data_IF_311495005774
#
_entry.id   IF_311495005774
#
_cell.length_a   1.000
_cell.length_b   1.000
_cell.length_c   1.000
_cell.angle_alpha   90.00
_cell.angle_beta   90.00
_cell.angle_gamma   90.00
#
_symmetry.space_group_name_H-M   'P 1'
#
loop_
_entity.id
_entity.type
_entity.pdbx_description
1 polymer ?
#
# COMPACT_ATOMS: atom_id res chain seq x y z
N UNK A 1 -81.37 -45.79 -24.95
CA UNK A 1 -81.56 -46.46 -26.65
C UNK A 1 -79.37 -46.88 -26.82
N UNK A 2 -79.55 -47.57 -26.59
CA UNK A 2 -78.40 -48.95 -27.14
C UNK A 2 -76.72 -47.78 -27.95
N UNK A 3 -75.60 -48.25 -27.81
CA UNK A 3 -74.71 -49.50 -27.86
C UNK A 3 -73.67 -49.27 -27.51
N UNK A 4 -72.71 -50.49 -27.06
CA UNK A 4 -71.33 -50.85 -27.59
C UNK A 4 -70.03 -50.03 -26.33
N UNK A 5 -69.18 -50.77 -26.26
CA UNK A 5 -69.10 -52.12 -26.11
C UNK A 5 -67.98 -52.49 -24.92
N UNK A 6 -68.01 -53.73 -24.96
CA UNK A 6 -67.47 -54.60 -23.65
C UNK A 6 -65.78 -55.02 -24.44
N UNK A 7 -64.59 -54.91 -23.24
CA UNK A 7 -63.75 -55.92 -23.25
C UNK A 7 -62.85 -55.96 -22.15
N UNK A 8 -62.91 -56.99 -21.16
CA UNK A 8 -62.17 -57.94 -20.47
C UNK A 8 -60.73 -58.55 -20.52
N UNK A 9 -60.20 -58.04 -19.60
CA UNK A 9 -58.97 -58.92 -19.42
C UNK A 9 -57.48 -58.39 -20.16
N UNK A 10 -56.83 -58.31 -19.31
CA UNK A 10 -55.39 -59.40 -19.00
C UNK A 10 -54.60 -58.97 -18.33
N UNK A 11 -54.59 -58.93 -16.66
CA UNK A 11 -53.52 -58.33 -16.03
C UNK A 11 -52.07 -59.05 -16.86
N UNK A 12 -50.81 -58.01 -16.72
CA UNK A 12 -49.40 -58.58 -17.55
C UNK A 12 -48.96 -57.86 -16.50
N UNK A 13 -47.87 -58.99 -15.26
CA UNK A 13 -47.14 -58.97 -14.34
C UNK A 13 -45.93 -58.13 -15.20
N UNK A 14 -44.90 -57.17 -14.53
CA UNK A 14 -44.06 -57.00 -15.30
C UNK A 14 -43.01 -56.69 -14.10
N UNK A 15 -42.49 -57.79 -13.98
CA UNK A 15 -41.34 -58.01 -13.08
C UNK A 15 -40.26 -56.79 -13.45
N UNK A 16 -39.69 -55.94 -12.60
CA UNK A 16 -38.33 -55.41 -13.70
C UNK A 16 -37.17 -56.63 -13.69
N UNK A 17 -36.35 -56.09 -14.91
CA UNK A 17 -35.45 -56.95 -15.21
C UNK A 17 -33.91 -56.49 -14.19
N UNK A 18 -33.73 -57.67 -13.63
CA UNK A 18 -32.04 -57.24 -12.54
C UNK A 18 -31.44 -57.19 -13.68
N UNK A 19 -30.68 -56.26 -13.69
CA UNK A 19 -29.32 -55.75 -14.34
C UNK A 19 -27.97 -56.35 -13.63
N UNK A 20 -27.47 -57.61 -14.42
CA UNK A 20 -26.16 -58.09 -13.20
C UNK A 20 -24.91 -56.94 -13.56
N UNK A 21 -24.91 -56.89 -11.99
CA UNK A 21 -23.72 -55.99 -11.16
C UNK A 21 -22.44 -55.98 -11.98
N UNK A 22 -21.87 -54.94 -12.82
CA UNK A 22 -20.57 -55.07 -13.01
C UNK A 22 -19.70 -54.98 -11.93
N UNK A 23 -18.53 -55.71 -12.33
CA UNK A 23 -17.18 -55.70 -11.19
C UNK A 23 -16.38 -54.61 -10.78
N UNK A 24 -16.59 -53.40 -10.20
CA UNK A 24 -15.89 -52.39 -9.81
C UNK A 24 -14.07 -52.70 -9.57
N UNK A 25 -13.54 -53.17 -11.01
CA UNK A 25 -12.37 -53.87 -10.27
C UNK A 25 -11.00 -52.92 -11.53
N UNK A 26 -11.89 -51.52 -11.78
CA UNK A 26 -10.61 -50.39 -12.42
C UNK A 26 -10.23 -49.53 -11.63
N UNK A 27 -8.82 -49.42 -11.49
CA UNK A 27 -8.14 -48.41 -10.80
C UNK A 27 -8.32 -48.19 -9.33
N UNK A 28 -7.66 -48.72 -8.80
CA UNK A 28 -6.83 -48.71 -7.17
C UNK A 28 -5.07 -48.11 -7.61
N UNK A 29 -5.17 -46.62 -7.94
CA UNK A 29 -4.20 -46.42 -8.26
C UNK A 29 -3.86 -46.35 -6.73
N UNK A 30 -1.73 -46.77 -6.24
CA UNK A 30 -1.23 -46.89 -5.37
C UNK A 30 -1.26 -45.24 -4.87
N UNK A 31 -1.71 -44.55 -3.71
CA UNK A 31 -1.33 -43.11 -3.23
C UNK A 31 -0.39 -43.05 -2.77
N UNK A 32 0.54 -43.04 -3.86
CA UNK A 32 1.75 -42.10 -3.20
C UNK A 32 1.60 -40.92 -2.14
N UNK A 33 1.46 -41.16 -0.81
CA UNK A 33 1.54 -40.12 -0.37
C UNK A 33 2.73 -39.43 -0.73
N UNK A 34 2.41 -38.42 -1.54
CA UNK A 34 3.33 -37.23 -1.88
C UNK A 34 2.71 -36.52 -0.38
N UNK A 35 3.60 -36.53 0.49
CA UNK A 35 3.74 -35.46 1.75
C UNK A 35 3.97 -34.20 1.37
N UNK A 36 2.91 -33.24 0.18
CA UNK A 36 2.45 -31.98 0.15
C UNK A 36 2.81 -31.50 1.63
N UNK A 37 4.15 -30.51 2.13
CA UNK A 37 4.34 -29.96 3.18
C UNK A 37 2.89 -29.20 3.77
N UNK A 38 2.00 -29.44 3.39
CA UNK A 38 0.97 -28.65 3.79
C UNK A 38 1.26 -28.36 4.96
N UNK A 39 1.39 -26.87 5.14
CA UNK A 39 1.92 -26.07 6.64
C UNK A 39 -0.32 -25.87 6.94
N UNK A 40 -0.63 -26.96 7.84
CA UNK A 40 -1.81 -27.07 8.60
C UNK A 40 -1.99 -26.05 9.22
N UNK A 41 -2.60 -24.42 8.58
CA UNK A 41 -2.80 -23.71 9.24
C UNK A 41 -3.97 -23.64 10.29
N UNK A 42 -3.85 -24.10 11.60
CA UNK A 42 -4.60 -24.10 12.70
C UNK A 42 -5.57 -22.46 12.77
N UNK A 43 -7.04 -22.69 12.62
CA UNK A 43 -7.24 -21.42 12.50
C UNK A 43 -7.02 -20.83 14.38
N UNK A 44 -6.44 -19.95 14.77
CA UNK A 44 -6.65 -19.16 15.94
C UNK A 44 -5.46 -18.49 16.66
N UNK A 45 -3.85 -19.23 16.25
CA UNK A 45 -3.07 -18.26 16.87
C UNK A 45 -2.31 -17.37 15.93
N UNK A 46 -2.25 -16.08 16.87
CA UNK A 46 -1.87 -15.14 16.17
C UNK A 46 -0.54 -15.90 15.86
N UNK A 47 0.26 -15.53 14.33
CA UNK A 47 1.70 -16.07 14.26
C UNK A 47 2.07 -14.63 15.00
N UNK A 48 3.74 -15.66 15.57
CA UNK A 48 4.74 -14.10 16.08
C UNK A 48 4.79 -13.46 14.78
N UNK A 49 4.87 -12.31 15.11
CA UNK A 49 5.26 -11.12 14.04
C UNK A 49 6.71 -11.73 13.04
N UNK A 50 7.32 -12.74 13.34
CA UNK A 50 8.47 -12.71 12.60
C UNK A 50 8.19 -13.80 11.93
N UNK A 51 7.12 -15.04 12.65
CA UNK A 51 6.22 -16.27 11.69
C UNK A 51 5.39 -15.80 10.29
N UNK A 52 4.71 -14.60 10.81
CA UNK A 52 4.24 -14.07 9.57
C UNK A 52 5.02 -12.84 8.77
N UNK A 53 5.67 -12.41 8.87
CA UNK A 53 7.08 -12.08 8.28
C UNK A 53 7.92 -13.22 7.24
N UNK A 54 7.96 -13.64 7.97
CA UNK A 54 8.38 -15.14 7.05
C UNK A 54 7.38 -15.47 5.56
N UNK A 55 6.14 -15.86 6.40
CA UNK A 55 5.06 -16.12 5.52
C UNK A 55 5.36 -15.34 4.18
N UNK A 56 4.75 -14.07 4.49
CA UNK A 56 5.15 -12.97 3.33
C UNK A 56 6.42 -13.26 2.34
N UNK A 57 7.35 -13.44 3.09
CA UNK A 57 8.87 -13.67 2.00
C UNK A 57 8.80 -14.44 1.13
N UNK A 58 7.75 -15.73 1.46
CA UNK A 58 7.79 -17.38 0.74
C UNK A 58 6.77 -16.95 -0.32
N UNK A 59 5.45 -15.66 -0.02
CA UNK A 59 4.83 -15.36 -1.42
C UNK A 59 5.68 -14.13 -2.30
N UNK A 60 6.67 -14.15 -2.08
CA UNK A 60 7.39 -12.96 -2.82
C UNK A 60 7.07 -12.73 -4.29
N UNK A 61 7.26 -14.37 -4.79
CA UNK A 61 6.38 -14.37 -6.37
C UNK A 61 5.07 -13.59 -6.63
N UNK A 62 4.08 -14.00 -6.01
CA UNK A 62 3.06 -13.47 -6.01
C UNK A 62 2.91 -12.15 -6.05
N UNK A 63 4.10 -11.57 -4.99
CA UNK A 63 4.28 -9.60 -4.46
C UNK A 63 4.82 -9.39 -5.86
N UNK A 64 5.49 -9.94 -6.85
CA UNK A 64 6.05 -9.66 -7.62
C UNK A 64 5.19 -9.40 -9.04
N UNK A 65 4.18 -10.34 -9.36
CA UNK A 65 3.25 -10.40 -9.83
C UNK A 65 2.72 -9.33 -10.07
N UNK A 66 1.83 -8.87 -8.35
CA UNK A 66 0.90 -8.23 -8.33
C UNK A 66 1.20 -6.81 -8.59
N UNK A 67 2.91 -6.40 -8.50
CA UNK A 67 3.14 -5.01 -8.60
C UNK A 67 3.55 -4.97 -10.06
N UNK A 68 4.15 -5.73 -11.06
CA UNK A 68 4.00 -5.93 -12.59
C UNK A 68 2.74 -5.40 -12.73
N UNK A 69 1.54 -6.00 -12.43
CA UNK A 69 0.38 -6.16 -13.08
C UNK A 69 -0.11 -4.63 -12.94
N UNK A 70 0.43 -3.95 -11.79
CA UNK A 70 -0.63 -3.08 -11.00
C UNK A 70 0.45 -1.76 -11.76
N UNK A 71 1.81 -1.89 -11.91
CA UNK A 71 2.66 -1.00 -13.24
C UNK A 71 2.04 -1.07 -14.70
N UNK A 72 2.12 -2.27 -15.11
CA UNK A 72 1.43 -2.57 -16.41
C UNK A 72 0.10 -1.37 -16.29
N UNK A 73 -0.43 -2.08 -15.54
CA UNK A 73 -2.47 -1.65 -15.69
C UNK A 73 -2.00 0.26 -15.63
N UNK A 74 -1.17 0.80 -14.31
CA UNK A 74 -1.04 2.20 -14.59
C UNK A 74 -0.40 3.14 -16.04
N UNK A 75 0.88 2.11 -16.50
CA UNK A 75 1.23 3.05 -17.89
C UNK A 75 0.58 2.31 -19.25
N UNK A 76 -0.43 1.38 -19.15
CA UNK A 76 -0.74 0.90 -20.38
C UNK A 76 -1.78 2.41 -20.81
N UNK A 77 -1.70 2.50 -21.97
CA UNK A 77 -2.80 3.51 -22.87
C UNK A 77 -2.60 4.87 -22.00
N UNK A 78 -1.85 5.47 -21.18
CA UNK A 78 -1.85 6.97 -21.08
C UNK A 78 -1.17 7.75 -21.95
N UNK A 79 -1.78 8.92 -22.32
CA UNK A 79 -0.82 9.90 -23.43
C UNK A 79 -0.33 10.86 -23.19
N UNK A 80 0.52 10.88 -21.49
CA UNK A 80 1.68 11.64 -21.07
C UNK A 80 2.56 10.66 -20.28
N UNK A 81 2.56 8.98 -20.35
CA UNK A 81 3.15 7.94 -20.26
C UNK A 81 3.84 8.23 -18.65
N UNK A 82 5.23 7.91 -18.61
CA UNK A 82 6.15 7.87 -17.42
C UNK A 82 6.29 9.38 -17.04
N UNK A 83 5.87 10.86 -17.72
CA UNK A 83 6.01 12.10 -17.82
C UNK A 83 5.00 12.59 -16.37
N UNK A 84 3.87 11.90 -16.52
CA UNK A 84 3.11 11.93 -15.34
C UNK A 84 3.64 11.71 -14.11
N UNK A 85 4.09 11.01 -14.07
CA UNK A 85 5.30 10.26 -12.77
C UNK A 85 5.69 11.90 -11.71
N UNK A 86 6.51 12.60 -12.90
CA UNK A 86 7.38 13.70 -12.44
C UNK A 86 6.14 15.15 -12.61
N UNK A 87 5.26 15.28 -13.28
CA UNK A 87 4.68 16.18 -13.43
C UNK A 87 3.53 16.16 -12.53
N UNK A 88 3.24 15.22 -12.00
CA UNK A 88 2.08 15.24 -10.73
C UNK A 88 2.28 15.76 -9.46
N UNK A 89 3.62 15.16 -8.90
CA UNK A 89 4.44 15.65 -7.57
C UNK A 89 4.90 17.50 -7.67
N UNK A 90 5.47 17.74 -9.39
CA UNK A 90 5.66 19.06 -9.89
C UNK A 90 4.54 20.25 -9.57
N UNK A 91 3.45 19.89 -10.06
CA UNK A 91 2.11 20.36 -10.02
C UNK A 91 1.39 20.65 -8.52
N UNK A 92 1.78 19.59 -7.94
CA UNK A 92 1.52 19.44 -6.51
C UNK A 92 2.63 20.53 -5.40
N UNK A 93 3.86 20.01 -5.91
CA UNK A 93 4.83 21.31 -5.57
C UNK A 93 4.16 22.57 -5.68
N UNK A 94 3.92 23.06 -6.87
CA UNK A 94 3.61 24.63 -7.51
C UNK A 94 2.47 25.25 -6.75
N UNK A 95 1.53 24.41 -6.88
CA UNK A 95 0.21 24.60 -5.89
C UNK A 95 1.23 25.11 -4.46
N UNK A 96 1.21 24.58 -4.02
CA UNK A 96 2.22 24.25 -2.60
C UNK A 96 2.79 26.09 -2.53
N UNK A 97 3.64 26.00 -3.48
CA UNK A 97 4.47 27.29 -3.69
C UNK A 97 4.14 28.59 -3.43
N UNK A 98 2.92 28.53 -4.40
CA UNK A 98 2.06 29.52 -4.70
C UNK A 98 1.12 30.19 -3.48
N UNK A 99 0.61 28.84 -3.04
CA UNK A 99 0.29 29.17 -1.52
C UNK A 99 1.18 29.58 -0.41
N UNK A 100 2.71 29.35 -0.52
CA UNK A 100 3.47 30.23 0.62
C UNK A 100 3.94 31.24 0.04
N UNK A 101 4.15 31.25 -0.96
CA UNK A 101 4.87 32.57 -1.55
C UNK A 101 3.48 34.02 -1.50
N UNK A 102 2.07 32.91 -2.08
CA UNK A 102 0.57 34.14 -1.54
C UNK A 102 0.83 35.13 0.34
N UNK A 103 1.34 34.11 1.08
CA UNK A 103 1.42 34.32 2.90
C UNK A 103 2.37 35.06 3.40
N UNK A 104 3.62 34.78 2.17
CA UNK A 104 5.22 35.63 2.81
C UNK A 104 5.73 36.21 1.64
N UNK A 105 5.08 36.86 1.10
CA UNK A 105 5.95 37.40 0.03
C UNK A 105 7.10 36.82 -1.27
N UNK A 106 7.21 37.10 -2.45
CA UNK A 106 8.08 36.52 -3.43
C UNK A 106 9.60 36.96 -2.85
N UNK A 107 10.00 38.37 -2.30
CA UNK A 107 10.86 38.67 -1.92
C UNK A 107 11.74 37.56 -1.24
N UNK A 108 11.25 36.99 0.20
CA UNK A 108 11.33 36.05 0.84
C UNK A 108 12.03 34.61 0.57
N UNK A 109 11.37 34.44 -0.88
CA UNK A 109 11.55 32.79 -1.35
C UNK A 109 12.54 33.23 -2.74
N UNK A 110 13.48 32.24 -1.72
CA UNK A 110 14.89 31.52 -2.45
C UNK A 110 14.74 30.20 -3.31
N UNK A 111 15.91 29.84 -4.42
CA UNK A 111 15.94 28.26 -4.62
C UNK A 111 16.19 27.07 -3.73
N UNK A 112 16.51 27.47 -2.38
CA UNK A 112 16.46 26.23 -1.27
C UNK A 112 15.00 26.35 -0.89
N UNK A 113 14.18 26.86 -0.72
CA UNK A 113 12.76 27.08 -0.04
C UNK A 113 11.81 26.32 -1.11
N UNK A 114 12.17 26.64 -2.57
CA UNK A 114 11.48 25.98 -3.49
C UNK A 114 11.89 24.18 -3.09
N UNK A 115 13.16 23.96 -3.18
CA UNK A 115 13.53 22.37 -2.90
C UNK A 115 12.83 22.09 -2.16
N UNK A 116 12.94 22.42 -0.89
CA UNK A 116 11.87 21.95 0.36
C UNK A 116 11.11 21.73 -0.33
N UNK A 117 9.99 22.56 -0.90
CA UNK A 117 8.63 22.23 -0.70
C UNK A 117 8.47 20.89 -1.87
N UNK A 118 9.71 21.16 -3.19
CA UNK A 118 9.16 19.64 -4.28
C UNK A 118 9.75 18.50 -3.08
N UNK A 119 11.16 18.42 -2.24
CA UNK A 119 11.32 17.22 -1.57
C UNK A 119 9.89 16.69 -0.42
N UNK A 120 9.58 17.91 0.23
CA UNK A 120 8.29 17.70 0.78
C UNK A 120 7.12 17.07 0.60
N UNK A 121 6.18 17.88 -0.60
CA UNK A 121 5.33 16.81 -1.54
C UNK A 121 6.24 16.11 -2.51
N UNK A 122 6.93 15.73 -2.42
CA UNK A 122 7.76 14.19 -3.06
C UNK A 122 7.63 12.75 -1.68
N UNK A 123 8.02 12.93 -1.07
CA UNK A 123 7.90 12.66 0.17
C UNK A 123 6.58 11.95 0.57
N UNK A 124 5.39 13.18 1.00
CA UNK A 124 3.99 13.19 0.70
C UNK A 124 3.27 12.78 -0.15
N UNK A 125 3.35 12.65 -1.56
CA UNK A 125 3.04 12.02 -2.37
C UNK A 125 3.26 10.44 -2.42
N UNK A 126 3.86 10.06 -2.17
CA UNK A 126 4.43 8.73 -2.15
C UNK A 126 3.76 8.08 -0.96
N UNK A 127 3.59 9.16 0.29
CA UNK A 127 2.73 8.31 1.30
C UNK A 127 1.11 8.30 1.69
N UNK A 128 1.33 9.15 0.61
CA UNK A 128 -0.61 9.54 0.27
C UNK A 128 -0.98 8.61 -0.93
N UNK A 129 -0.63 8.35 -1.83
CA UNK A 129 -0.93 7.52 -2.94
C UNK A 129 -0.53 6.26 -2.50
N UNK A 130 0.38 5.67 -2.00
CA UNK A 130 0.24 4.72 -1.15
C UNK A 130 -0.69 4.03 -0.35
N UNK A 131 -1.51 4.71 0.75
CA UNK A 131 -2.35 4.69 1.58
C UNK A 131 -3.07 4.60 0.89
N UNK A 132 -3.83 5.43 -0.23
CA UNK A 132 -5.27 5.76 -0.37
C UNK A 132 -4.84 4.42 -1.46
N UNK A 133 -4.23 3.92 -2.55
CA UNK A 133 -4.21 2.27 -3.38
C UNK A 133 -4.62 1.51 -2.42
N UNK A 134 -3.58 1.25 -1.21
CA UNK A 134 -4.11 0.07 -0.05
C UNK A 134 -5.70 -0.01 0.15
N UNK A 135 -6.19 1.50 0.33
CA UNK A 135 -7.57 1.18 1.12
C UNK A 135 -8.47 0.57 -0.18
N UNK A 136 -7.99 0.52 -1.36
CA UNK A 136 -9.19 -0.22 -2.66
C UNK A 136 -8.51 -1.32 -3.01
N UNK A 137 -7.00 -1.80 -2.75
CA UNK A 137 -6.22 -3.01 -3.32
C UNK A 137 -6.90 -4.09 -2.59
N UNK A 138 -7.43 -4.04 -1.58
CA UNK A 138 -7.85 -5.53 -1.16
C UNK A 138 -8.96 -5.56 -2.04
N UNK A 139 -10.05 -5.09 -2.04
CA UNK A 139 -11.41 -5.40 -2.48
C UNK A 139 -11.47 -5.40 -4.52
N UNK A 140 -10.84 -4.14 -4.61
CA UNK A 140 -10.15 -4.91 -6.50
C UNK A 140 -9.53 -6.36 -6.59
N UNK A 141 -8.86 -6.84 -5.41
CA UNK A 141 -8.39 -8.16 -5.88
C UNK A 141 -9.08 -9.32 -4.98
N UNK A 142 -10.49 -8.99 -4.75
CA UNK A 142 -11.54 -10.08 -3.69
C UNK A 142 -11.36 -11.17 -4.68
N UNK A 143 -11.32 -11.28 -5.69
CA UNK A 143 -11.47 -12.64 -6.11
C UNK A 143 -10.10 -13.45 -6.55
N UNK A 144 -9.00 -13.00 -6.14
CA UNK A 144 -7.48 -13.37 -6.01
C UNK A 144 -7.84 -14.03 -4.53
N UNK A 145 -8.23 -13.55 -3.17
CA UNK A 145 -8.81 -13.85 -2.13
C UNK A 145 -9.53 -14.59 -2.24
N UNK A 146 -9.99 -15.33 -2.56
CA UNK A 146 -11.13 -16.32 -2.57
C UNK A 146 -10.83 -17.23 -3.28
N UNK A 147 -9.21 -17.64 -4.15
CA UNK A 147 -8.90 -18.48 -5.15
C UNK A 147 -7.79 -19.37 -4.45
N UNK A 148 -7.13 -18.34 -3.93
CA UNK A 148 -5.76 -18.90 -3.32
C UNK A 148 -5.51 -17.92 -1.96
N UNK A 149 -5.11 -19.31 -1.12
CA UNK A 149 -4.63 -18.67 0.07
C UNK A 149 -3.39 -18.16 0.26
N UNK A 150 -3.46 -16.84 0.79
CA UNK A 150 -2.13 -15.87 0.79
C UNK A 150 -2.07 -15.01 2.05
N UNK A 151 -1.50 -14.63 2.76
CA UNK A 151 -0.99 -13.32 3.49
C UNK A 151 -1.86 -12.42 2.90
N UNK A 152 -2.87 -11.95 3.61
CA UNK A 152 -3.70 -10.56 2.96
C UNK A 152 -3.00 -8.91 2.97
N UNK A 153 -1.73 -9.59 4.00
CA UNK A 153 -1.18 -8.00 3.75
C UNK A 153 -0.34 -7.67 2.89
N UNK A 154 0.03 -8.99 1.72
CA UNK A 154 0.80 -8.48 0.38
C UNK A 154 0.04 -7.51 -0.16
N UNK A 155 -1.44 -7.40 -0.54
CA UNK A 155 -2.51 -7.07 -1.26
C UNK A 155 -1.92 -5.46 -0.72
N UNK A 156 -2.16 -5.34 0.86
CA UNK A 156 -1.94 -3.94 0.91
C UNK A 156 -0.52 -3.69 0.92
N UNK A 157 0.33 -4.17 0.56
CA UNK A 157 2.13 -3.77 0.73
C UNK A 157 2.46 -3.87 -0.47
N UNK A 158 1.78 -4.02 -1.80
CA UNK A 158 1.73 -4.35 -3.37
C UNK A 158 2.04 -2.92 -3.90
N UNK A 159 1.20 -2.03 -3.13
CA UNK A 159 1.07 -0.70 -3.51
C UNK A 159 2.43 0.26 -3.21
N UNK A 160 3.22 0.07 -1.91
CA UNK A 160 4.15 0.85 -1.70
C UNK A 160 5.57 0.17 -2.19
N UNK A 161 5.41 -0.90 -3.62
CA UNK A 161 6.38 -1.01 -4.24
C UNK A 161 6.45 -0.75 -5.43
N UNK A 162 4.88 -0.70 -5.87
CA UNK A 162 4.47 -0.04 -7.27
C UNK A 162 4.58 1.49 -7.31
N UNK A 163 4.25 2.38 -6.06
CA UNK A 163 4.60 4.17 -6.00
C UNK A 163 6.36 3.88 -5.40
N UNK A 164 6.98 3.09 -5.39
CA UNK A 164 8.71 3.37 -5.25
C UNK A 164 9.26 3.85 -6.37
N UNK A 165 9.04 3.12 -7.77
CA UNK A 165 9.13 3.70 -9.27
C UNK A 165 8.97 5.15 -9.52
N UNK A 166 7.58 5.57 -8.46
CA UNK A 166 7.51 7.52 -8.69
C UNK A 166 8.65 7.79 -8.03
N UNK A 167 8.73 7.76 -7.02
CA UNK A 167 9.30 8.13 -5.72
C UNK A 167 11.00 8.00 -6.43
N UNK A 168 11.37 6.88 -7.18
CA UNK A 168 12.93 6.71 -7.42
C UNK A 168 13.10 7.52 -9.27
N UNK A 169 11.95 7.95 -9.89
CA UNK A 169 12.05 8.71 -11.13
C UNK A 169 12.04 10.02 -10.66
N UNK A 170 11.27 10.75 -9.42
CA UNK A 170 10.83 12.16 -8.91
C UNK A 170 12.54 12.44 -8.31
N UNK A 171 12.92 11.17 -7.40
CA UNK A 171 14.08 11.21 -6.41
C UNK A 171 15.68 11.43 -8.11
N UNK A 172 15.12 11.10 -8.96
CA UNK A 172 16.25 11.58 -9.84
C UNK A 172 15.98 12.86 -11.19
N UNK A 173 15.34 13.61 -10.77
CA UNK A 173 14.83 14.66 -11.32
C UNK A 173 15.09 15.50 -10.02
N UNK A 174 15.29 15.41 -9.16
CA UNK A 174 15.66 16.18 -8.15
C UNK A 174 16.70 16.17 -7.93
N UNK A 175 17.91 15.26 -8.13
CA UNK A 175 19.25 15.25 -7.72
C UNK A 175 19.58 15.72 -8.95
N UNK A 176 19.16 15.73 -10.56
CA UNK A 176 19.67 16.25 -11.28
C UNK A 176 19.42 17.76 -11.79
N UNK A 177 18.10 18.31 -11.18
CA UNK A 177 17.86 19.77 -10.75
C UNK A 177 18.87 19.98 -9.55
N UNK A 178 19.64 19.42 -8.45
CA UNK A 178 20.66 19.72 -7.38
C UNK A 178 21.82 20.03 -8.38
N UNK A 179 21.88 19.08 -9.32
CA UNK A 179 23.43 18.66 -9.92
C UNK A 179 23.44 19.90 -10.79
N UNK A 180 22.51 20.44 -11.47
CA UNK A 180 22.43 21.57 -12.77
C UNK A 180 22.72 23.46 -12.07
N UNK A 181 22.26 22.75 -10.71
CA UNK A 181 22.62 24.35 -9.85
C UNK A 181 23.54 24.11 -8.81
N UNK A 182 24.70 22.65 -8.90
CA UNK A 182 25.73 22.90 -8.30
C UNK A 182 25.97 22.71 -6.74
N UNK A 183 24.68 22.54 -6.30
CA UNK A 183 23.83 21.97 -4.82
C UNK A 183 24.38 20.75 -4.44
N UNK A 184 24.42 19.92 -5.39
CA UNK A 184 25.15 18.27 -5.46
C UNK A 184 26.50 18.45 -4.14
N UNK A 185 26.47 17.64 -3.35
CA UNK A 185 27.80 17.55 -2.11
C UNK A 185 27.84 15.74 -1.62
N UNK A 186 28.72 15.47 -1.41
CA UNK A 186 29.09 14.58 -0.80
C UNK A 186 27.84 13.43 -0.04
N UNK A 187 27.31 14.51 0.82
CA UNK A 187 25.78 13.98 1.89
C UNK A 187 24.59 13.56 0.60
N UNK A 188 24.66 13.93 -0.49
CA UNK A 188 23.44 13.73 -1.11
C UNK A 188 22.78 12.40 -1.39
N UNK A 189 23.93 11.60 -0.88
CA UNK A 189 23.53 9.84 -0.84
C UNK A 189 22.53 9.48 0.44
N UNK A 190 22.62 10.16 1.98
CA UNK A 190 21.65 10.12 2.94
C UNK A 190 20.33 10.38 2.92
N UNK A 191 19.37 10.92 1.56
CA UNK A 191 18.58 11.35 0.97
C UNK A 191 17.57 9.73 0.60
N UNK A 192 18.67 8.63 0.41
CA UNK A 192 18.28 7.33 0.23
C UNK A 192 17.81 7.19 1.40
N UNK A 193 18.37 7.32 3.03
CA UNK A 193 17.90 7.02 4.10
C UNK A 193 16.33 7.43 4.81
N UNK A 194 16.42 8.77 3.96
CA UNK A 194 15.15 9.51 4.21
C UNK A 194 13.77 9.05 3.19
N UNK A 195 14.30 8.02 1.98
CA UNK A 195 13.38 7.68 1.17
C UNK A 195 12.94 6.12 2.05
N UNK A 196 13.98 5.63 2.41
CA UNK A 196 13.79 4.14 3.16
C UNK A 196 13.02 4.54 4.27
N UNK A 197 13.40 5.60 5.09
CA UNK A 197 12.86 6.23 5.96
C UNK A 197 11.07 5.78 6.30
N UNK A 198 10.95 7.04 4.78
CA UNK A 198 9.32 7.09 4.04
C UNK A 198 8.40 6.07 3.96
N UNK A 199 9.32 5.21 3.19
CA UNK A 199 9.08 3.52 2.84
C UNK A 199 8.44 2.69 4.24
N UNK A 200 9.23 3.27 4.90
CA UNK A 200 8.83 2.30 6.37
C UNK A 200 7.76 2.55 7.29
N UNK A 201 7.98 4.02 7.38
CA UNK A 201 6.67 4.74 7.74
C UNK A 201 4.88 4.50 6.96
N UNK A 202 5.57 4.76 5.78
CA UNK A 202 4.15 4.49 5.58
C UNK A 202 3.41 2.92 5.18
N UNK A 203 4.02 2.03 5.25
CA UNK A 203 3.72 0.68 5.05
C UNK A 203 2.61 0.27 6.79
N UNK A 204 2.97 1.25 7.90
CA UNK A 204 2.02 1.34 9.14
C UNK A 204 0.31 1.97 8.45
N UNK A 205 0.08 3.36 8.45
CA UNK A 205 -0.69 3.95 7.93
C UNK A 205 -1.37 3.22 6.43
N UNK A 206 -0.76 3.07 5.83
CA UNK A 206 -1.31 1.57 4.51
C UNK A 206 -2.17 0.31 5.11
N UNK A 207 -1.24 -0.24 5.75
CA UNK A 207 -1.98 -1.30 6.53
C UNK A 207 -2.93 -0.98 7.63
N UNK A 208 -3.02 0.40 8.25
CA UNK A 208 -4.07 0.53 9.24
C UNK A 208 -5.45 0.60 8.25
N UNK A 209 -5.14 1.49 7.19
CA UNK A 209 -6.68 2.27 6.71
C UNK A 209 -6.63 0.98 5.31
N UNK A 210 -5.66 0.20 4.52
CA UNK A 210 -6.17 -1.10 4.04
C UNK A 210 -6.93 -2.33 4.88
N UNK A 211 -6.80 -2.50 5.95
CA UNK A 211 -6.97 -3.36 6.68
C UNK A 211 -8.30 -3.18 7.26
N UNK A 212 -8.73 -1.61 7.65
CA UNK A 212 -9.89 -0.76 8.27
C UNK A 212 -11.18 -0.63 6.78
N UNK A 213 -10.50 -0.74 5.52
CA UNK A 213 -11.76 -0.48 4.90
C UNK A 213 -11.97 -1.84 3.92
N UNK A 214 -11.31 -2.86 4.30
CA UNK A 214 -11.97 -3.95 3.93
C UNK A 214 -13.21 -4.56 5.07
N UNK A 215 -12.87 -4.24 6.21
CA UNK A 215 -13.86 -4.26 7.35
C UNK A 215 -14.99 -3.34 6.98
N UNK A 216 -15.02 -2.31 6.99
CA UNK A 216 -15.89 -0.89 6.81
C UNK A 216 -15.50 -0.57 5.27
N UNK A 217 -16.95 -0.32 4.79
CA UNK A 217 -16.77 0.27 3.27
C UNK A 217 -16.73 1.69 3.13
N UNK A 218 -16.71 2.39 4.18
CA UNK A 218 -17.05 3.81 4.12
C UNK A 218 -15.71 4.53 4.33
N UNK A 219 -14.50 3.93 4.91
CA UNK A 219 -12.87 3.74 5.07
C UNK A 219 -12.76 4.58 3.70
N UNK A 220 -13.25 3.82 2.14
CA UNK A 220 -12.59 4.06 1.02
C UNK A 220 -13.15 5.90 0.66
N UNK A 221 -13.88 6.42 1.37
CA UNK A 221 -14.38 7.70 1.20
C UNK A 221 -13.77 7.99 1.94
N UNK A 222 -13.62 7.81 3.17
CA UNK A 222 -12.97 8.86 4.29
C UNK A 222 -11.81 9.17 4.04
N UNK A 223 -10.82 8.04 3.36
CA UNK A 223 -9.74 7.84 3.54
C UNK A 223 -9.07 9.34 3.06
N UNK A 224 -9.10 10.05 1.56
CA UNK A 224 -8.70 10.98 0.79
C UNK A 224 -8.87 11.98 1.89
N UNK A 225 -10.01 12.14 2.31
CA UNK A 225 -10.16 13.12 3.39
C UNK A 225 -8.97 13.30 4.62
N UNK A 226 -9.34 12.29 4.80
CA UNK A 226 -8.13 12.32 5.99
C UNK A 226 -6.67 12.61 5.81
N UNK A 227 -6.46 11.76 4.56
CA UNK A 227 -5.32 12.03 4.06
C UNK A 227 -4.82 13.32 3.49
N UNK A 228 -5.75 13.97 3.14
CA UNK A 228 -5.91 15.69 2.77
C UNK A 228 -5.48 16.87 4.33
N UNK A 229 -6.50 16.16 5.36
CA UNK A 229 -6.28 16.53 6.79
C UNK A 229 -5.01 16.53 7.13
N UNK A 230 -4.18 15.02 6.93
CA UNK A 230 -2.54 14.91 7.48
C UNK A 230 -1.70 15.43 6.55
N UNK A 231 -1.86 15.65 5.34
CA UNK A 231 -1.09 16.63 4.56
C UNK A 231 -0.77 17.80 5.26
N UNK A 232 -1.56 18.60 6.15
CA UNK A 232 -1.21 20.04 6.67
C UNK A 232 -1.04 19.73 7.79
N UNK A 233 -0.37 18.55 8.45
CA UNK A 233 0.32 18.04 9.45
C UNK A 233 2.02 17.83 9.24
N UNK A 234 2.08 17.68 8.14
CA UNK A 234 3.45 17.45 7.48
C UNK A 234 4.01 18.94 7.18
N UNK A 235 5.32 19.54 7.31
CA UNK A 235 6.00 20.58 7.06
C UNK A 235 6.78 20.65 5.53
N UNK A 236 6.02 19.85 4.55
CA UNK A 236 5.86 20.48 2.76
C UNK A 236 4.99 21.78 2.81
N UNK A 237 3.86 22.17 3.54
CA UNK A 237 3.94 23.78 3.72
C UNK A 237 4.34 24.49 4.66
N UNK A 238 5.17 23.94 5.63
CA UNK A 238 5.52 24.88 6.62
C UNK A 238 7.34 25.09 6.78
N UNK A 239 7.73 26.49 6.06
CA UNK A 239 8.74 26.50 6.14
C UNK A 239 9.22 26.95 7.40
N UNK A 240 9.89 26.01 8.25
CA UNK A 240 10.42 26.54 9.91
C UNK A 240 10.86 27.70 9.93
N UNK A 241 11.51 28.43 9.46
CA UNK A 241 12.21 29.39 9.12
C UNK A 241 11.39 31.08 8.79
N UNK A 242 10.74 30.43 8.33
CA UNK A 242 9.47 31.40 8.19
C UNK A 242 8.22 31.99 8.87
N UNK A 243 7.95 31.11 10.35
CA UNK A 243 6.83 31.12 11.19
C UNK A 243 7.30 31.92 12.36
N UNK A 244 6.95 33.01 12.76
CA UNK A 244 6.67 33.86 14.21
C UNK A 244 6.23 32.87 15.01
N UNK A 245 6.13 32.11 15.57
CA UNK A 245 4.62 31.26 16.26
C UNK A 245 4.56 30.08 16.16
N UNK A 246 5.43 29.25 16.25
CA UNK A 246 5.67 27.41 15.86
C UNK A 246 5.60 26.84 16.73
N UNK A 247 5.13 26.88 17.98
CA UNK A 247 4.89 25.88 18.84
C UNK A 247 3.77 24.87 18.81
N UNK A 248 2.72 24.94 18.47
CA UNK A 248 1.11 24.05 18.01
C UNK A 248 1.70 23.37 17.08
N UNK A 249 2.20 24.10 15.33
CA UNK A 249 2.27 23.10 14.30
C UNK A 249 4.06 22.66 14.28
N UNK A 250 4.59 22.90 15.17
CA UNK A 250 5.91 21.79 15.56
C UNK A 250 5.37 20.82 16.45
N UNK A 251 4.66 21.11 17.64
CA UNK A 251 4.31 20.13 17.76
C UNK A 251 3.44 18.88 17.37
N UNK A 252 2.67 19.42 16.74
CA UNK A 252 1.67 18.50 15.50
C UNK A 252 2.53 17.79 14.40
N UNK A 253 3.33 18.39 14.13
CA UNK A 253 4.63 18.07 13.21
C UNK A 253 5.24 16.47 13.62
N UNK A 254 5.33 17.13 15.03
CA UNK A 254 6.35 15.69 15.66
C UNK A 254 5.60 14.50 15.91
N UNK A 255 3.95 15.10 16.13
CA UNK A 255 2.92 13.40 15.96
C UNK A 255 3.65 12.69 14.76
N UNK A 256 3.52 13.32 13.41
CA UNK A 256 3.68 12.71 12.02
C UNK A 256 5.45 12.45 12.00
N UNK A 257 5.95 11.08 11.67
CA UNK A 257 7.19 10.56 11.55
C UNK A 257 7.76 11.16 10.18
N UNK A 258 6.50 11.55 9.11
CA UNK A 258 6.92 12.05 7.84
C UNK A 258 7.67 13.19 7.97
N UNK A 259 7.12 14.20 8.92
CA UNK A 259 7.74 15.16 9.36
C UNK A 259 9.61 15.38 9.46
N UNK A 260 9.98 14.59 10.23
CA UNK A 260 11.16 14.24 10.36
C UNK A 260 11.74 13.70 9.54
N UNK A 261 11.08 13.36 8.36
CA UNK A 261 12.40 12.87 6.85
C UNK A 261 12.35 14.01 5.69
N UNK A 262 11.54 14.50 5.98
CA UNK A 262 11.21 15.92 5.39
C UNK A 262 12.32 16.59 6.00
N UNK A 263 12.54 17.10 7.63
CA UNK A 263 13.89 17.94 7.47
C UNK A 263 14.78 17.69 7.41
N UNK A 264 15.14 16.69 7.90
CA UNK A 264 16.34 15.72 7.36
C UNK A 264 16.63 16.02 6.05
N UNK A 265 16.06 15.70 5.04
CA UNK A 265 16.04 15.95 3.51
C UNK A 265 16.35 17.45 2.99
N UNK A 266 15.84 17.89 3.89
CA UNK A 266 16.14 19.49 3.45
C UNK A 266 16.98 19.89 3.77
N UNK A 267 17.54 19.59 5.81
CA UNK A 267 18.91 19.30 5.70
C UNK A 267 20.03 19.05 5.09
N UNK A 268 19.95 18.01 4.85
CA UNK A 268 21.12 17.49 3.51
C UNK A 268 21.05 18.32 2.47
N UNK A 269 20.33 18.90 1.82
CA UNK A 269 20.55 19.80 0.55
C UNK A 269 21.06 21.06 0.91
N UNK A 270 20.28 22.02 2.27
CA UNK A 270 21.02 23.02 2.53
C UNK A 270 22.10 22.94 3.17
N UNK A 271 23.55 21.74 3.46
CA UNK A 271 23.82 21.63 4.31
C UNK A 271 23.81 22.47 5.63
N UNK A 272 22.62 22.07 6.23
CA UNK A 272 22.66 22.33 7.91
C UNK A 272 22.57 21.44 8.50
N UNK A 273 23.09 21.78 10.33
CA UNK A 273 23.92 21.35 10.91
C UNK A 273 22.40 20.17 11.24
N UNK A 274 23.18 19.23 11.12
CA UNK A 274 21.71 17.91 11.87
C UNK A 274 21.63 17.82 13.02
N UNK A 275 20.62 17.89 13.77
CA UNK A 275 20.66 17.54 15.18
C UNK A 275 20.80 16.10 15.37
N UNK A 276 21.54 15.35 16.03
CA UNK A 276 21.62 13.88 16.06
C UNK A 276 20.03 13.26 16.58
N UNK A 277 19.20 13.82 17.38
CA UNK A 277 18.24 13.40 18.17
C UNK A 277 16.57 13.20 16.60
N UNK A 278 17.22 14.63 15.79
CA UNK A 278 16.06 14.12 14.71
C UNK A 278 16.28 13.04 13.82
N UNK A 279 17.51 12.05 14.02
CA UNK A 279 17.30 11.25 13.10
C UNK A 279 17.20 10.11 14.04
N UNK A 280 17.09 10.22 15.44
CA UNK A 280 16.52 8.98 16.13
C UNK A 280 15.08 9.45 16.45
N UNK A 281 14.46 10.06 16.39
CA UNK A 281 12.93 10.42 16.51
C UNK A 281 12.59 9.98 15.04
N UNK A 282 13.39 10.68 13.95
CA UNK A 282 12.73 9.62 12.36
C UNK A 282 12.71 8.16 12.27
N UNK A 283 13.80 7.78 12.67
CA UNK A 283 13.58 6.14 12.58
C UNK A 283 12.90 5.10 13.71
N UNK A 284 13.04 5.94 15.28
CA UNK A 284 11.77 5.67 15.85
C UNK A 284 10.28 5.61 15.62
N UNK A 285 10.43 7.00 15.58
CA UNK A 285 9.25 6.80 15.45
C UNK A 285 8.13 6.15 13.40
N UNK A 286 9.02 6.15 12.72
CA UNK A 286 8.70 5.56 11.45
C UNK A 286 8.74 4.05 11.83
N UNK A 287 9.31 3.36 12.66
CA UNK A 287 8.93 1.94 13.05
C UNK A 287 8.26 2.08 13.72
N UNK A 288 7.86 2.40 14.98
CA UNK A 288 6.63 2.29 16.05
C UNK A 288 5.41 2.40 14.85
N UNK A 289 5.18 3.20 14.03
CA UNK A 289 3.76 3.48 13.20
C UNK A 289 4.33 2.01 11.99
N UNK A 290 5.46 1.81 11.53
CA UNK A 290 4.84 0.29 11.23
C UNK A 290 4.94 -0.76 11.96
N UNK A 291 4.91 -0.83 12.81
CA UNK A 291 4.92 -2.35 13.95
C UNK A 291 3.67 -2.07 14.31
N UNK A 292 3.17 -0.73 14.44
CA UNK A 292 1.41 -0.21 15.43
C UNK A 292 0.57 -1.16 14.24
N UNK A 293 1.21 -0.48 12.55
CA UNK A 293 -0.26 -1.05 11.51
C UNK A 293 0.35 -2.41 11.32
N UNK A 294 1.10 -3.01 11.13
CA UNK A 294 0.92 -4.43 11.10
C UNK A 294 0.82 -5.08 12.42
N UNK A 295 0.62 -5.01 14.06
CA UNK A 295 0.19 -5.47 14.43
C UNK A 295 -1.33 -5.45 14.66
N UNK A 296 -1.73 -4.31 14.06
CA UNK A 296 -3.20 -3.74 14.24
C UNK A 296 -3.68 -4.54 12.64
N UNK A 297 -3.16 -4.68 11.74
CA UNK A 297 -3.33 -5.77 10.52
C UNK A 297 -3.63 -7.23 11.07
N UNK A 298 -2.71 -7.74 11.52
CA UNK A 298 -3.29 -8.75 12.03
C UNK A 298 -4.01 -9.30 12.89
N UNK A 299 -4.81 -8.59 13.52
CA UNK A 299 -6.11 -8.61 14.41
C UNK A 299 -7.01 -8.52 13.62
N UNK A 300 -7.14 -7.55 12.55
CA UNK A 300 -8.18 -7.08 11.70
C UNK A 300 -8.36 -8.39 10.47
N UNK A 301 -7.25 -9.00 10.14
CA UNK A 301 -7.04 -10.03 9.33
C UNK A 301 -7.77 -11.54 9.76
N UNK A 302 -7.65 -11.57 11.25
CA UNK A 302 -9.22 -12.75 12.18
C UNK A 302 -10.20 -12.97 11.26
N UNK A 303 -10.79 -11.41 11.36
CA UNK A 303 -12.33 -11.37 11.36
C UNK A 303 -12.68 -11.32 9.84
N UNK A 304 -11.45 -11.07 9.02
CA UNK A 304 -12.19 -11.07 7.50
C UNK A 304 -12.49 -11.81 6.62
N UNK A 305 -12.01 -13.26 7.09
CA UNK A 305 -12.56 -14.40 6.74
C UNK A 305 -13.86 -14.84 6.59
N UNK A 306 -14.46 -14.15 7.61
CA UNK A 306 -16.03 -14.18 7.07
C UNK A 306 -16.89 -12.98 6.46
N UNK A 307 -16.23 -12.28 5.97
CA UNK A 307 -17.12 -10.75 5.82
C UNK A 307 -16.35 -10.16 4.21
N UNK A 308 -15.98 -11.04 3.89
CA UNK A 308 -15.02 -10.66 2.08
C UNK A 308 -15.66 -11.66 1.24
#
# INVERSE_FOLDING_TARGET
MYRGHATSLVAMDHQPEQFPARPDNYCREPQRETQANTVRIEAGYLPSLWAYFRELLAYRELLHFLVWRDVLIRYRRTLLGVAWLVLQPLLQAAIVWWLVASRFGQNNLKLPALIHVVLGTTLWLYSANTVLSSVHHLSTNAHLITKVYFPRALLVLAPAVTHFLDLGLMTAFIVAVLAFHGLVHTNVWLLVMCYVGTIVYTQGPALIAGGLAARYRDIKHMAPYFMQLWFFSTPAIYLPHLMQDPGLIIAVGFFNPLNSWVLLSNAIVERAPMLPLVWITAVVSSNLWCLLGYWIFIRLEQNLADHI
#
